data_IF_457783950239
#
_entry.id   IF_457783950239
#
_cell.length_a   1.000
_cell.length_b   1.000
_cell.length_c   1.000
_cell.angle_alpha   90.00
_cell.angle_beta   90.00
_cell.angle_gamma   90.00
#
_symmetry.space_group_name_H-M   'P 1'
#
loop_
_entity.id
_entity.type
_entity.pdbx_description
1 polymer ?
#
# COMPACT_ATOMS: atom_id res chain seq x y z
N UNK A 1 -23.02 24.72 -35.01
CA UNK A 1 -22.50 24.36 -35.47
C UNK A 1 -20.46 23.93 -34.71
N UNK A 2 -19.71 24.74 -34.72
CA UNK A 2 -17.91 24.44 -34.10
C UNK A 2 -18.76 23.99 -32.71
N UNK A 3 -19.55 24.24 -31.24
CA UNK A 3 -19.99 24.18 -30.67
C UNK A 3 -19.94 22.58 -29.76
N UNK A 4 -20.81 21.98 -31.10
CA UNK A 4 -21.07 20.32 -31.07
C UNK A 4 -20.38 19.52 -31.18
N UNK A 5 -19.57 20.25 -32.55
CA UNK A 5 -18.02 19.45 -32.79
C UNK A 5 -17.18 19.60 -31.11
N UNK A 6 -16.85 20.52 -30.72
CA UNK A 6 -16.20 20.46 -29.65
C UNK A 6 -16.79 19.56 -28.51
N UNK A 7 -18.22 19.17 -27.99
CA UNK A 7 -18.86 18.71 -27.77
C UNK A 7 -18.38 16.81 -28.01
N UNK A 8 -18.75 16.44 -29.11
CA UNK A 8 -18.69 15.25 -29.55
C UNK A 8 -16.73 14.63 -29.53
N UNK A 9 -15.84 15.40 -29.22
CA UNK A 9 -14.26 15.46 -29.55
C UNK A 9 -14.16 15.64 -28.04
N UNK A 10 -14.68 15.66 -27.15
CA UNK A 10 -14.72 15.74 -25.78
C UNK A 10 -15.17 15.23 -25.13
N UNK A 11 -16.35 14.27 -25.42
CA UNK A 11 -16.76 12.56 -25.00
C UNK A 11 -16.36 12.04 -25.67
N UNK A 12 -15.33 11.82 -26.89
CA UNK A 12 -14.53 10.75 -27.22
C UNK A 12 -13.37 10.53 -26.51
N UNK A 13 -13.18 11.90 -25.82
CA UNK A 13 -11.75 12.25 -24.96
C UNK A 13 -12.12 11.35 -23.53
N UNK A 14 -12.91 11.66 -23.01
CA UNK A 14 -13.85 11.25 -21.80
C UNK A 14 -13.95 9.85 -21.74
N UNK A 15 -13.95 8.74 -23.32
CA UNK A 15 -14.21 8.01 -23.50
C UNK A 15 -13.12 7.08 -23.60
N UNK A 16 -12.09 7.47 -23.56
CA UNK A 16 -10.86 7.09 -24.19
C UNK A 16 -9.94 6.99 -22.42
N UNK A 17 -10.26 7.01 -21.20
CA UNK A 17 -9.38 7.05 -20.21
C UNK A 17 -9.20 5.75 -20.12
N UNK A 18 -7.31 5.87 -20.19
CA UNK A 18 -7.23 3.94 -19.82
C UNK A 18 -7.02 3.69 -18.35
N UNK A 19 -8.20 3.07 -18.14
CA UNK A 19 -8.56 1.84 -16.69
C UNK A 19 -6.53 1.56 -16.49
N UNK A 20 -6.24 2.65 -15.37
CA UNK A 20 -4.74 2.17 -15.11
C UNK A 20 -5.11 0.82 -14.18
N UNK A 21 -4.93 -0.04 -15.13
CA UNK A 21 -5.04 -2.12 -13.69
C UNK A 21 -3.70 -1.79 -13.12
N UNK A 22 -3.71 -1.13 -12.05
CA UNK A 22 -3.04 -0.63 -11.01
C UNK A 22 -2.56 -1.59 -10.15
N UNK A 23 -1.92 -3.27 -10.60
CA UNK A 23 -1.59 -4.19 -9.83
C UNK A 23 -0.72 -3.89 -8.94
N UNK A 24 -0.93 -4.58 -7.60
CA UNK A 24 -0.12 -4.72 -6.39
C UNK A 24 1.32 -5.49 -6.19
N UNK A 25 1.88 -5.78 -6.22
CA UNK A 25 2.57 -6.49 -5.70
C UNK A 25 2.16 -7.22 -4.68
N UNK A 26 2.89 -8.19 -3.96
CA UNK A 26 3.61 -8.85 -2.70
C UNK A 26 4.64 -8.89 -2.13
N UNK A 27 4.88 -8.17 -1.08
CA UNK A 27 6.73 -8.33 -0.73
C UNK A 27 6.60 -9.32 0.13
N UNK A 28 7.72 -9.90 0.57
CA UNK A 28 7.89 -11.26 0.86
C UNK A 28 8.60 -10.82 2.40
N UNK A 29 7.82 -11.16 3.75
CA UNK A 29 8.28 -10.32 4.84
C UNK A 29 8.61 -11.09 6.13
N UNK A 30 8.49 -12.66 5.55
CA UNK A 30 8.29 -14.01 6.40
C UNK A 30 9.26 -13.81 7.32
N UNK A 31 10.51 -13.08 7.83
CA UNK A 31 11.43 -12.81 8.23
C UNK A 31 11.69 -11.43 9.04
N UNK A 32 10.78 -10.16 8.70
CA UNK A 32 11.13 -9.36 8.95
C UNK A 32 10.51 -8.35 10.07
N UNK A 33 8.91 -9.34 10.69
CA UNK A 33 8.60 -8.34 11.62
C UNK A 33 9.36 -9.86 13.31
N UNK A 34 9.94 -11.22 12.55
CA UNK A 34 10.39 -11.97 13.69
C UNK A 34 11.77 -10.97 14.53
N UNK A 35 12.61 -9.85 13.98
CA UNK A 35 13.25 -8.79 14.75
C UNK A 35 13.37 -7.25 14.48
N UNK A 36 14.26 -6.20 15.14
CA UNK A 36 14.17 -5.20 14.42
C UNK A 36 14.60 -4.74 13.30
N UNK A 37 13.64 -4.30 12.90
CA UNK A 37 14.59 -4.11 11.24
C UNK A 37 13.45 -3.15 10.29
N UNK A 38 13.75 -3.26 9.30
CA UNK A 38 13.01 -2.46 8.22
C UNK A 38 11.93 -3.58 7.02
N UNK A 39 10.58 -3.20 7.43
CA UNK A 39 10.07 -4.09 5.99
C UNK A 39 9.61 -3.20 5.22
N UNK A 40 9.84 -3.45 3.55
CA UNK A 40 9.70 -2.77 2.53
C UNK A 40 9.05 -3.19 1.47
N UNK A 41 8.73 -2.48 0.84
CA UNK A 41 8.20 -2.42 -0.64
C UNK A 41 9.38 -3.17 -1.85
N UNK A 42 8.66 -4.06 -2.63
CA UNK A 42 9.60 -4.43 -3.44
C UNK A 42 10.06 -2.94 -4.92
N UNK A 43 9.19 -2.33 -4.52
CA UNK A 43 9.39 -1.72 -5.71
C UNK A 43 9.19 0.07 -5.34
N UNK A 44 9.79 1.29 -5.57
CA UNK A 44 10.43 2.58 -4.54
C UNK A 44 9.22 3.61 -5.37
N UNK A 45 8.35 3.35 -5.85
CA UNK A 45 7.14 3.89 -6.25
C UNK A 45 5.74 3.20 -5.53
N UNK A 46 5.67 2.05 -5.02
CA UNK A 46 4.56 1.20 -4.52
C UNK A 46 4.36 1.66 -2.88
N UNK A 47 3.19 1.72 -2.51
CA UNK A 47 2.88 2.14 -0.92
C UNK A 47 2.28 0.67 -0.19
N UNK A 48 2.30 1.00 0.85
CA UNK A 48 1.80 -0.33 1.75
C UNK A 48 0.11 -0.33 1.87
N UNK A 49 -0.63 -0.55 1.43
CA UNK A 49 -2.31 -0.62 1.46
C UNK A 49 -2.42 -1.84 2.94
N UNK A 50 -1.77 -2.80 2.42
CA UNK A 50 -1.89 -3.66 4.09
C UNK A 50 -1.00 -4.78 3.86
N UNK A 51 -1.86 -5.79 4.89
CA UNK A 51 -0.97 -7.49 5.12
C UNK A 51 -1.51 -8.18 5.03
N UNK A 52 -0.70 -9.14 4.72
CA UNK A 52 -1.23 -10.72 4.95
C UNK A 52 -0.79 -11.31 6.01
N UNK A 53 -1.46 -12.30 6.90
CA UNK A 53 -1.02 -12.74 8.32
C UNK A 53 -1.18 -14.07 8.15
N UNK A 54 -0.70 -15.11 9.00
CA UNK A 54 0.19 -16.21 8.78
C UNK A 54 -0.85 -16.76 9.89
N UNK A 55 -1.37 -17.82 10.23
CA UNK A 55 -2.50 -18.89 11.07
C UNK A 55 -1.46 -18.86 11.91
N UNK A 56 -2.22 -18.71 13.19
CA UNK A 56 -1.70 -18.93 15.05
C UNK A 56 -1.43 -19.94 15.08
N UNK A 57 -0.21 -20.30 15.62
CA UNK A 57 0.29 -21.60 16.20
C UNK A 57 0.25 -21.35 17.88
N UNK A 58 -0.40 -20.72 18.89
CA UNK A 58 0.03 -20.28 20.61
C UNK A 58 0.24 -19.37 20.48
N UNK A 59 0.51 -18.14 19.42
CA UNK A 59 1.19 -17.10 19.67
C UNK A 59 0.10 -15.80 18.55
N UNK A 60 -0.04 -15.05 18.79
CA UNK A 60 -0.90 -14.40 17.47
C UNK A 60 0.27 -12.62 17.77
N UNK A 61 1.33 -12.92 17.97
CA UNK A 61 2.04 -11.59 17.74
C UNK A 61 2.41 -11.10 16.21
N UNK A 62 2.99 -9.80 16.38
CA UNK A 62 3.70 -9.18 14.91
C UNK A 62 4.02 -10.22 14.06
N UNK A 63 4.81 -10.75 15.02
CA UNK A 63 5.84 -11.85 13.56
C UNK A 63 4.67 -12.69 12.72
N UNK A 64 3.57 -13.01 12.88
CA UNK A 64 2.67 -13.47 11.32
C UNK A 64 2.52 -12.44 10.55
N UNK A 65 2.78 -10.86 10.65
CA UNK A 65 2.77 -10.24 9.40
C UNK A 65 3.82 -10.84 8.17
N UNK A 66 3.43 -11.82 7.58
CA UNK A 66 4.20 -12.45 6.48
C UNK A 66 4.53 -11.82 5.40
N UNK A 67 3.60 -11.03 4.43
CA UNK A 67 3.75 -9.87 3.53
C UNK A 67 2.91 -8.83 3.66
N UNK A 68 3.54 -8.19 3.17
CA UNK A 68 3.29 -6.68 2.72
C UNK A 68 2.50 -6.42 1.18
N UNK A 69 1.23 -6.03 1.48
CA UNK A 69 0.47 -5.37 -0.48
C UNK A 69 0.83 -4.30 -0.34
N UNK A 70 1.86 -4.30 -1.31
CA UNK A 70 2.02 -3.06 -1.93
C UNK A 70 1.57 -2.02 -3.35
N UNK A 71 0.55 -1.39 -3.17
CA UNK A 71 0.10 -1.04 -4.86
C UNK A 71 0.43 0.43 -4.79
N UNK A 72 0.40 0.96 -5.94
CA UNK A 72 0.59 2.13 -6.56
C UNK A 72 -0.35 3.03 -6.08
N UNK A 73 -0.12 4.61 -5.59
CA UNK A 73 -0.59 5.38 -5.10
C UNK A 73 -2.08 5.89 -6.34
N UNK A 74 -3.55 5.95 -5.06
CA UNK A 74 -4.58 5.98 -5.69
C UNK A 74 -4.43 7.57 -6.33
N UNK A 75 -3.79 8.54 -5.37
CA UNK A 75 -3.79 9.68 -5.52
C UNK A 75 -3.34 10.41 -6.44
N UNK A 76 -3.33 11.06 -7.20
CA UNK A 76 -2.61 11.03 -8.44
C UNK A 76 -1.27 12.22 -8.44
N UNK A 77 -1.46 12.75 -7.00
CA UNK A 77 -0.10 13.72 -6.91
C UNK A 77 1.09 12.75 -6.23
N UNK A 78 0.56 11.36 -6.03
CA UNK A 78 1.38 10.47 -5.08
C UNK A 78 1.61 9.34 -6.20
N UNK A 79 1.18 9.27 -7.64
CA UNK A 79 1.49 8.49 -8.58
C UNK A 79 3.26 8.76 -9.24
N UNK A 80 3.99 7.77 -9.20
CA UNK A 80 5.25 7.46 -9.33
C UNK A 80 6.27 8.62 -8.28
N UNK A 81 5.47 8.69 -7.72
CA UNK A 81 6.46 9.63 -6.47
C UNK A 81 7.41 8.54 -5.72
N UNK A 82 8.36 8.59 -4.61
CA UNK A 82 9.14 7.91 -4.13
C UNK A 82 8.33 7.43 -2.80
N UNK A 83 8.65 6.80 -2.26
CA UNK A 83 7.68 6.64 -0.60
C UNK A 83 8.50 7.24 0.04
N UNK A 84 7.96 7.58 1.32
CA UNK A 84 8.70 8.01 2.59
C UNK A 84 8.40 7.06 3.82
N UNK A 85 9.66 6.82 4.30
CA UNK A 85 10.15 5.74 5.62
C UNK A 85 9.65 6.43 6.51
N UNK A 86 8.66 5.91 7.71
CA UNK A 86 8.08 6.36 8.75
C UNK A 86 8.90 5.10 9.82
N UNK A 87 9.77 5.40 11.25
CA UNK A 87 10.33 4.49 11.95
C UNK A 87 8.90 4.66 13.23
N UNK A 88 8.18 3.33 13.49
CA UNK A 88 7.15 3.29 14.36
C UNK A 88 7.32 2.12 15.02
N UNK A 89 6.93 1.97 16.83
CA UNK A 89 6.64 1.11 17.31
C UNK A 89 5.37 0.16 17.41
N UNK A 90 5.47 -0.53 16.77
CA UNK A 90 4.06 -1.23 16.16
C UNK A 90 3.92 -2.20 17.30
N UNK A 91 4.42 -2.79 17.92
CA UNK A 91 4.35 -4.11 18.67
C UNK A 91 3.40 -4.06 19.68
N UNK A 92 3.12 -2.67 20.22
CA UNK A 92 1.61 -2.79 20.90
C UNK A 92 0.43 -2.39 20.52
N UNK A 93 0.88 -1.89 18.99
CA UNK A 93 -0.23 -1.56 18.43
C UNK A 93 -1.13 -2.79 17.65
N UNK A 94 -0.35 -3.35 16.82
CA UNK A 94 -0.60 -4.52 16.32
C UNK A 94 -1.00 -5.68 16.18
N UNK A 95 -0.80 -5.87 18.09
CA UNK A 95 -0.83 -7.24 19.15
C UNK A 95 -2.32 -6.87 19.75
N UNK A 96 -2.84 -5.69 20.14
CA UNK A 96 -4.35 -5.67 20.40
C UNK A 96 -5.16 -5.06 19.66
N UNK A 97 -5.27 -4.54 17.97
CA UNK A 97 -6.03 -3.91 17.20
C UNK A 97 -6.82 -4.66 16.33
N UNK A 98 -8.21 -4.65 16.65
CA UNK A 98 -9.25 -5.89 15.82
C UNK A 98 -9.41 -5.05 15.13
N UNK A 99 -9.19 -3.74 14.96
CA UNK A 99 -10.36 -2.90 13.55
C UNK A 99 -9.01 -1.45 13.55
N UNK A 100 -8.33 -1.92 12.19
CA UNK A 100 -7.38 -1.07 11.10
C UNK A 100 -7.99 -0.98 10.37
N UNK A 101 -9.04 0.23 10.61
CA UNK A 101 -9.43 1.10 8.88
C UNK A 101 -8.88 2.82 8.78
N UNK A 102 -7.81 2.90 10.41
CA UNK A 102 -7.63 4.68 10.08
C UNK A 102 -6.27 4.59 9.58
N UNK A 103 -5.26 3.24 9.94
CA UNK A 103 -3.45 3.72 9.60
C UNK A 103 -2.81 3.94 8.69
N UNK A 104 -3.64 3.32 7.43
CA UNK A 104 -2.99 3.15 6.01
C UNK A 104 -2.90 3.86 4.79
N UNK A 105 -2.90 5.28 5.80
CA UNK A 105 -2.48 6.40 4.70
C UNK A 105 -1.22 6.77 4.38
N UNK A 106 -0.62 6.05 3.20
CA UNK A 106 0.49 7.15 2.54
C UNK A 106 1.78 6.52 2.75
N UNK A 107 1.82 4.91 3.70
CA UNK A 107 2.88 4.58 3.95
C UNK A 107 3.63 3.74 2.99
N UNK A 108 5.11 3.14 2.93
CA UNK A 108 5.65 1.67 1.94
C UNK A 108 6.33 1.02 2.86
N UNK A 109 6.87 1.41 3.82
CA UNK A 109 7.79 0.96 4.74
C UNK A 109 7.56 0.99 6.06
N UNK A 110 7.51 -0.05 6.93
CA UNK A 110 7.82 0.04 8.33
C UNK A 110 8.81 -0.25 9.27
N UNK A 111 9.34 0.44 9.72
CA UNK A 111 10.53 0.27 10.60
C UNK A 111 10.34 -0.18 12.06
N UNK A 112 10.57 -1.44 12.62
CA UNK A 112 10.64 -1.18 14.36
C UNK A 112 12.20 -0.44 15.00
N UNK A 113 11.52 -0.11 16.24
CA UNK A 113 12.59 0.22 17.00
C UNK A 113 12.93 -0.22 17.99
#
# INVERSE_FOLDING_TARGET
MRFVFVILLISILVLFQPDVSLTCDRANWWASFDRKGWSVCPKSNTYLKGFWRNDPQGNNGIQLLEEGSCCPAKEPSYVNQPSKCVNANWWNIMDVQRRLERFWRLETSIGLT
#
